data_IF_548427113144
#
_entry.id   IF_548427113144
#
_cell.length_a   1.000
_cell.length_b   1.000
_cell.length_c   1.000
_cell.angle_alpha   90.00
_cell.angle_beta   90.00
_cell.angle_gamma   90.00
#
_symmetry.space_group_name_H-M   'P 1'
#
loop_
_entity.id
_entity.type
_entity.pdbx_description
1 polymer ?
#
# COMPACT_ATOMS: atom_id res chain seq x y z
N UNK A 1 55.46 -13.27 -16.05
CA UNK A 1 54.82 -14.20 -16.11
C UNK A 1 53.38 -12.93 -15.12
N UNK A 2 52.89 -12.57 -16.07
CA UNK A 2 52.15 -11.70 -15.70
C UNK A 2 50.32 -12.34 -16.11
N UNK A 3 49.94 -13.04 -14.23
CA UNK A 3 48.84 -13.56 -14.50
C UNK A 3 47.51 -12.23 -14.57
N UNK A 4 46.23 -11.90 -15.67
CA UNK A 4 45.61 -10.81 -15.61
C UNK A 4 44.45 -11.76 -15.31
N UNK A 5 43.61 -11.07 -14.28
CA UNK A 5 42.21 -11.52 -13.84
C UNK A 5 41.34 -10.66 -14.97
N UNK A 6 40.88 -12.00 -15.29
CA UNK A 6 39.18 -11.52 -16.36
C UNK A 6 38.27 -10.97 -15.11
N UNK A 7 37.85 -9.84 -15.36
CA UNK A 7 36.85 -9.25 -14.83
C UNK A 7 35.39 -9.39 -15.18
N UNK A 8 34.87 -10.31 -15.06
CA UNK A 8 33.34 -10.56 -15.55
C UNK A 8 32.99 -8.90 -15.46
N UNK A 9 32.16 -8.70 -16.94
CA UNK A 9 31.08 -7.61 -17.34
C UNK A 9 30.16 -8.14 -16.47
N UNK A 10 29.10 -8.23 -15.60
CA UNK A 10 27.89 -7.48 -15.66
C UNK A 10 27.33 -7.13 -16.35
N UNK A 11 26.41 -7.39 -17.54
CA UNK A 11 26.04 -6.98 -18.45
C UNK A 11 24.99 -5.72 -18.06
N UNK A 12 25.41 -4.89 -17.53
CA UNK A 12 24.08 -3.84 -16.93
C UNK A 12 23.68 -3.45 -18.45
N UNK A 13 22.30 -3.49 -18.54
CA UNK A 13 21.61 -3.04 -19.77
C UNK A 13 20.61 -1.88 -19.27
N UNK A 14 21.03 -0.88 -20.00
CA UNK A 14 20.74 0.31 -19.13
C UNK A 14 19.01 0.62 -19.81
N UNK A 15 18.03 0.45 -19.11
CA UNK A 15 16.76 1.05 -19.52
C UNK A 15 16.33 2.09 -19.90
N UNK A 16 15.37 1.80 -21.54
CA UNK A 16 14.67 2.91 -22.11
C UNK A 16 14.42 4.01 -21.64
N UNK A 17 14.76 4.22 -19.93
CA UNK A 17 13.77 5.18 -18.83
C UNK A 17 14.89 6.09 -19.23
N UNK A 18 16.04 6.04 -19.61
CA UNK A 18 16.60 7.02 -19.19
C UNK A 18 16.15 8.60 -20.36
N UNK A 19 15.32 8.19 -21.10
CA UNK A 19 15.46 9.29 -22.40
C UNK A 19 14.51 10.06 -22.40
N UNK A 20 13.30 9.74 -21.85
CA UNK A 20 11.64 10.42 -22.26
C UNK A 20 11.63 10.81 -21.05
N UNK A 21 11.72 11.14 -19.60
CA UNK A 21 11.10 11.95 -18.61
C UNK A 21 11.31 13.49 -19.17
N UNK A 22 10.19 13.72 -19.80
CA UNK A 22 9.73 15.57 -19.48
C UNK A 22 8.59 15.39 -18.41
N UNK A 23 9.27 16.13 -17.60
CA UNK A 23 8.12 16.78 -16.33
C UNK A 23 7.10 16.89 -16.52
N UNK A 24 5.71 16.17 -16.81
CA UNK A 24 4.34 16.68 -16.62
C UNK A 24 4.02 16.83 -15.20
N UNK A 25 3.87 18.26 -15.09
CA UNK A 25 3.00 19.02 -13.97
C UNK A 25 1.74 18.44 -13.27
N UNK A 26 1.25 18.49 -11.94
CA UNK A 26 -0.08 18.43 -11.80
C UNK A 26 -1.34 18.20 -12.15
N UNK A 27 -1.53 19.64 -13.14
CA UNK A 27 -2.57 19.70 -13.80
C UNK A 27 -2.51 18.98 -14.65
N UNK A 28 -1.13 18.81 -15.83
CA UNK A 28 -1.51 17.52 -16.91
C UNK A 28 -1.92 16.25 -16.34
N UNK A 29 -1.04 15.81 -15.42
CA UNK A 29 -1.88 14.56 -14.64
C UNK A 29 -3.24 14.41 -14.37
N UNK A 30 -3.63 15.11 -13.79
CA UNK A 30 -4.99 15.17 -13.29
C UNK A 30 -5.56 15.58 -14.51
N UNK A 31 -5.80 15.98 -15.28
CA UNK A 31 -6.54 16.31 -17.02
C UNK A 31 -6.08 15.00 -17.48
N UNK A 32 -5.19 14.35 -17.70
CA UNK A 32 -5.07 13.50 -18.62
C UNK A 32 -5.77 12.16 -18.47
N UNK A 33 -5.97 11.89 -16.53
CA UNK A 33 -7.18 11.20 -15.74
C UNK A 33 -8.29 11.25 -15.90
N UNK A 34 -9.10 12.64 -15.78
CA UNK A 34 -10.29 13.10 -15.78
C UNK A 34 -10.65 12.58 -17.40
N UNK A 35 -10.23 12.59 -18.33
CA UNK A 35 -10.50 12.34 -19.82
C UNK A 35 -11.03 11.16 -20.03
N UNK A 36 -10.64 9.98 -19.10
CA UNK A 36 -10.96 8.78 -19.59
C UNK A 36 -12.05 8.38 -18.51
N UNK A 37 -12.73 8.74 -17.80
CA UNK A 37 -13.98 8.53 -16.67
C UNK A 37 -15.14 9.73 -17.74
N UNK A 38 -15.33 10.08 -19.30
CA UNK A 38 -16.02 9.83 -19.88
C UNK A 38 -17.52 10.39 -19.55
N UNK A 39 -17.50 11.08 -18.14
CA UNK A 39 -19.18 11.99 -17.86
C UNK A 39 -18.64 13.60 -18.03
N UNK A 40 -19.23 13.60 -18.73
CA UNK A 40 -19.87 15.00 -19.13
C UNK A 40 -20.76 15.39 -18.23
N UNK A 41 -20.67 16.00 -16.86
CA UNK A 41 -21.85 16.44 -16.47
C UNK A 41 -21.47 17.94 -16.43
N UNK A 42 -22.31 18.65 -17.35
CA UNK A 42 -22.81 20.02 -16.87
C UNK A 42 -23.67 20.13 -16.22
N UNK A 43 -23.37 20.67 -14.86
CA UNK A 43 -24.13 21.09 -14.26
C UNK A 43 -24.04 22.60 -13.78
N UNK A 44 -24.75 23.02 -14.58
CA UNK A 44 -25.57 24.38 -14.60
C UNK A 44 -26.07 25.18 -13.12
N UNK A 45 -25.75 25.73 -12.69
CA UNK A 45 -26.23 26.61 -11.34
C UNK A 45 -27.52 27.06 -11.65
N UNK A 46 -28.35 26.72 -11.12
CA UNK A 46 -29.33 27.71 -10.56
C UNK A 46 -29.77 27.37 -9.28
N UNK A 47 -30.28 28.10 -8.49
CA UNK A 47 -30.54 28.24 -6.65
C UNK A 47 -31.95 28.45 -6.76
N UNK A 48 -32.82 27.33 -6.06
CA UNK A 48 -33.66 27.85 -5.38
C UNK A 48 -33.92 27.16 -3.59
N UNK A 49 -34.02 27.50 -2.63
CA UNK A 49 -35.28 27.07 -1.61
C UNK A 49 -36.08 26.14 -1.48
N UNK A 50 -35.94 25.61 -0.01
CA UNK A 50 -36.73 24.99 1.14
C UNK A 50 -37.99 24.79 0.86
N UNK A 51 -38.53 23.41 1.25
CA UNK A 51 -39.71 23.06 1.94
C UNK A 51 -39.58 21.87 2.40
N UNK A 52 -40.00 21.56 3.59
CA UNK A 52 -40.17 20.36 4.52
C UNK A 52 -41.49 19.72 3.81
N UNK A 53 -41.32 18.49 4.23
CA UNK A 53 -42.63 17.50 4.65
C UNK A 53 -42.36 16.05 5.26
N UNK A 54 -42.82 16.23 6.13
CA UNK A 54 -43.30 15.27 6.77
C UNK A 54 -43.47 13.69 6.70
N UNK A 55 -42.93 12.12 7.66
CA UNK A 55 -43.54 11.10 8.14
C UNK A 55 -43.95 10.13 7.08
N UNK A 56 -43.09 8.78 7.36
CA UNK A 56 -43.96 7.62 6.91
C UNK A 56 -43.55 5.99 8.06
N UNK A 57 -44.08 5.97 9.02
CA UNK A 57 -44.01 5.26 9.39
C UNK A 57 -43.47 3.62 9.60
N UNK A 58 -42.98 2.94 9.49
CA UNK A 58 -42.56 1.41 9.51
C UNK A 58 -41.53 0.34 10.10
N UNK A 59 -41.76 0.36 10.77
CA UNK A 59 -41.62 -1.17 11.37
C UNK A 59 -39.69 -1.59 11.93
N UNK A 60 -39.64 -1.76 13.15
CA UNK A 60 -38.50 -2.34 13.88
C UNK A 60 -38.27 -3.73 13.34
N UNK A 61 -36.79 -3.89 12.69
CA UNK A 61 -36.26 -5.26 13.32
C UNK A 61 -35.28 -5.03 14.09
N UNK A 62 -35.52 -5.57 15.14
CA UNK A 62 -34.25 -5.64 16.28
C UNK A 62 -32.98 -6.84 15.79
N UNK A 63 -32.41 -6.14 15.17
CA UNK A 63 -31.28 -6.76 15.10
C UNK A 63 -30.33 -7.28 16.41
N UNK A 64 -30.26 -8.06 17.24
CA UNK A 64 -29.40 -8.23 18.35
C UNK A 64 -27.84 -8.27 17.97
N UNK A 65 -27.05 -7.08 18.10
CA UNK A 65 -25.91 -7.12 18.29
C UNK A 65 -25.05 -7.82 19.40
N UNK A 66 -24.18 -9.30 19.02
CA UNK A 66 -23.27 -9.43 20.08
C UNK A 66 -22.64 -8.04 21.07
N UNK A 67 -22.89 -7.72 22.27
CA UNK A 67 -21.87 -7.39 23.61
C UNK A 67 -20.61 -7.56 23.50
N UNK A 68 -19.53 -6.90 22.89
CA UNK A 68 -18.08 -6.80 23.56
C UNK A 68 -18.20 -5.22 23.45
N UNK A 69 -18.00 -4.54 24.52
CA UNK A 69 -17.90 -3.56 24.88
C UNK A 69 -17.05 -3.60 25.84
N UNK A 70 -15.85 -4.22 25.61
CA UNK A 70 -14.70 -3.70 26.00
C UNK A 70 -13.79 -2.94 25.94
N UNK A 71 -14.38 -1.62 26.75
CA UNK A 71 -13.10 -0.19 26.00
C UNK A 71 -12.05 -0.72 26.37
N UNK A 72 -11.37 -0.62 25.43
CA UNK A 72 -9.94 -1.12 24.89
C UNK A 72 -9.24 0.54 25.67
N UNK A 73 -8.55 0.91 26.29
CA UNK A 73 -7.06 1.71 26.27
C UNK A 73 -7.19 2.72 25.05
N UNK A 74 -7.53 3.46 25.21
CA UNK A 74 -6.73 4.52 23.76
C UNK A 74 -5.32 4.17 23.78
N UNK A 75 -4.45 3.57 23.51
CA UNK A 75 -3.46 4.17 23.13
C UNK A 75 -2.91 5.35 22.00
N UNK A 76 -2.16 6.22 22.86
CA UNK A 76 -2.04 7.59 22.10
C UNK A 76 -1.19 6.90 20.24
N UNK A 77 -1.93 6.18 20.08
CA UNK A 77 -1.02 6.12 18.55
C UNK A 77 0.18 4.91 18.70
N UNK A 78 0.85 4.19 17.36
CA UNK A 78 2.09 3.69 17.83
C UNK A 78 1.65 2.30 17.47
N UNK A 79 2.38 1.31 17.08
CA UNK A 79 2.45 -0.14 16.63
C UNK A 79 2.66 -0.99 17.72
N UNK A 80 2.47 -0.73 18.85
CA UNK A 80 2.11 -1.42 20.27
C UNK A 80 0.72 -1.42 20.59
N UNK A 81 -0.21 -2.75 21.19
CA UNK A 81 -0.84 -3.18 21.74
C UNK A 81 -0.56 -3.53 23.34
N UNK A 82 -1.66 -4.02 23.73
CA UNK A 82 -1.73 -4.20 25.36
C UNK A 82 -0.83 -5.36 25.60
N UNK A 83 0.21 -5.85 24.51
CA UNK A 83 1.43 -6.71 25.14
C UNK A 83 2.79 -6.01 25.57
N UNK A 84 2.37 -4.71 25.28
CA UNK A 84 3.55 -4.28 25.39
C UNK A 84 3.90 -3.85 27.08
N UNK A 85 2.21 -4.05 27.39
CA UNK A 85 2.47 -4.12 29.44
C UNK A 85 2.94 -5.72 29.61
N UNK A 86 2.67 -6.68 29.15
CA UNK A 86 3.77 -7.96 29.69
C UNK A 86 4.76 -8.02 29.00
N UNK A 87 5.33 -7.27 28.38
CA UNK A 87 6.63 -7.29 27.98
C UNK A 87 7.67 -6.50 28.77
N UNK A 88 6.96 -5.37 29.27
CA UNK A 88 7.46 -4.87 30.54
C UNK A 88 7.44 -5.23 31.88
N UNK A 89 6.52 -6.62 32.10
CA UNK A 89 6.51 -7.41 33.49
C UNK A 89 7.89 -8.41 32.88
N UNK A 90 8.11 -8.63 31.94
CA UNK A 90 9.00 -9.93 31.44
C UNK A 90 10.49 -9.76 31.13
N UNK A 91 10.55 -8.56 30.43
CA UNK A 91 11.95 -8.39 30.02
C UNK A 91 11.91 -6.45 29.87
N UNK A 92 11.91 -5.92 31.28
CA UNK A 92 11.75 -4.35 31.13
C UNK A 92 13.00 -3.51 29.70
N UNK A 93 14.16 -4.19 29.84
CA UNK A 93 15.12 -3.56 29.57
C UNK A 93 14.91 -3.73 27.57
N UNK A 94 14.83 -4.84 27.53
CA UNK A 94 14.46 -5.07 25.84
C UNK A 94 12.75 -3.86 25.81
N UNK A 95 12.37 -3.84 26.16
CA UNK A 95 10.75 -3.40 25.83
C UNK A 95 10.90 -1.83 26.22
N UNK A 96 11.96 -1.10 26.92
CA UNK A 96 12.54 0.34 26.84
C UNK A 96 13.24 0.67 25.60
N UNK A 97 14.25 -0.63 25.30
CA UNK A 97 14.83 -0.46 24.04
C UNK A 97 14.09 -0.24 22.80
N UNK A 98 13.34 -1.58 22.85
CA UNK A 98 12.15 -1.87 21.72
C UNK A 98 11.07 -0.28 21.28
N UNK A 99 10.33 0.17 22.55
CA UNK A 99 9.39 0.78 22.40
C UNK A 99 10.33 2.36 21.95
N UNK A 100 11.47 2.55 22.57
CA UNK A 100 11.98 3.74 22.27
C UNK A 100 12.49 3.59 20.28
N UNK A 101 12.82 3.05 20.11
CA UNK A 101 12.76 2.13 18.48
C UNK A 101 11.50 2.69 17.50
N UNK A 102 10.49 2.01 18.06
CA UNK A 102 9.73 1.71 17.40
C UNK A 102 8.82 3.13 17.74
N UNK A 103 8.53 3.94 18.54
CA UNK A 103 7.92 4.99 18.65
C UNK A 103 8.54 6.24 18.33
N UNK A 104 9.53 6.05 17.34
CA UNK A 104 10.65 7.03 16.79
C UNK A 104 9.72 7.92 15.94
N UNK A 105 8.84 6.99 14.97
CA UNK A 105 8.18 7.97 14.12
C UNK A 105 7.73 9.39 14.66
N UNK A 106 6.67 8.45 15.72
CA UNK A 106 5.58 9.29 16.33
C UNK A 106 6.27 10.59 17.26
N UNK A 107 7.35 10.30 17.32
CA UNK A 107 7.80 11.46 18.45
C UNK A 107 8.87 12.46 17.50
N UNK A 108 9.64 11.96 16.45
CA UNK A 108 10.15 12.94 15.56
C UNK A 108 9.15 13.58 14.81
N UNK A 109 8.36 13.25 14.65
CA UNK A 109 6.96 13.90 13.54
C UNK A 109 7.80 14.40 11.90
N UNK A 110 8.12 13.02 11.48
CA UNK A 110 9.42 14.13 10.08
C UNK A 110 7.73 13.96 9.61
N UNK A 111 7.46 13.58 9.18
CA UNK A 111 6.00 13.24 8.31
C UNK A 111 4.96 13.14 9.37
N UNK A 112 3.60 14.41 8.83
CA UNK A 112 2.13 14.77 9.43
C UNK A 112 2.17 13.45 10.18
N UNK A 113 1.33 13.43 11.35
CA UNK A 113 0.78 12.77 12.17
C UNK A 113 -0.26 11.40 10.96
N UNK A 114 -1.45 12.17 10.80
CA UNK A 114 -2.12 11.19 9.51
C UNK A 114 -1.51 10.56 8.73
N UNK A 115 -0.31 10.90 8.01
CA UNK A 115 0.51 10.04 6.80
C UNK A 115 0.93 9.10 7.92
N UNK A 116 1.47 8.86 8.69
CA UNK A 116 2.42 7.37 9.67
C UNK A 116 1.39 6.94 9.99
N UNK A 117 -0.33 7.12 10.16
CA UNK A 117 -1.09 6.26 10.76
C UNK A 117 -1.41 5.63 9.23
N UNK A 118 -1.66 6.34 8.34
CA UNK A 118 -2.14 5.90 6.98
C UNK A 118 -1.03 5.02 6.34
N UNK A 119 -0.09 5.46 6.56
CA UNK A 119 1.41 4.17 5.97
C UNK A 119 1.35 2.92 7.12
N UNK A 120 0.70 3.10 8.17
CA UNK A 120 0.78 1.99 9.40
C UNK A 120 -0.73 1.11 9.11
N UNK A 121 -1.25 1.98 8.76
CA UNK A 121 -2.83 1.28 8.38
C UNK A 121 -2.32 0.59 6.41
N UNK A 122 -2.12 1.26 5.88
CA UNK A 122 -1.43 0.48 4.40
C UNK A 122 -1.01 -1.21 4.65
N UNK A 123 0.81 -0.92 5.70
CA UNK A 123 1.30 -1.66 5.77
C UNK A 123 0.63 -3.16 6.78
N UNK A 124 -0.51 -2.91 7.60
CA UNK A 124 -0.83 -3.99 8.42
C UNK A 124 -2.27 -4.17 7.24
N UNK A 125 -2.93 -3.78 6.37
CA UNK A 125 -4.01 -4.19 5.78
C UNK A 125 -3.57 -4.91 4.39
N UNK A 126 -1.88 -4.65 3.92
CA UNK A 126 -1.60 -5.19 3.13
C UNK A 126 -1.93 -6.42 3.05
N UNK A 127 -2.11 -7.23 1.00
CA UNK A 127 -2.57 -8.49 1.19
C UNK A 127 -1.38 -9.72 1.86
N UNK A 128 -0.34 -9.04 1.65
CA UNK A 128 0.98 -9.95 2.19
C UNK A 128 0.99 -9.86 3.96
N UNK A 129 -0.04 -8.98 4.80
CA UNK A 129 -0.47 -9.31 5.83
C UNK A 129 -1.33 -9.46 6.92
N UNK A 130 -2.16 -8.51 6.07
CA UNK A 130 -3.73 -8.98 6.85
C UNK A 130 -3.66 -9.22 8.52
N UNK A 131 -3.26 -8.11 8.86
CA UNK A 131 -3.18 -7.58 10.79
C UNK A 131 -4.68 -7.10 10.83
N UNK A 132 -5.86 -7.68 11.38
CA UNK A 132 -6.65 -7.21 11.92
C UNK A 132 -6.87 -6.41 12.63
N UNK A 133 -5.94 -6.34 14.08
CA UNK A 133 -6.11 -5.51 15.08
C UNK A 133 -5.38 -4.45 14.85
N UNK A 134 -3.87 -4.83 14.04
CA UNK A 134 -2.90 -3.45 13.38
C UNK A 134 -4.35 -2.71 12.77
N UNK A 135 -4.73 -3.18 11.58
CA UNK A 135 -5.53 -2.49 10.50
C UNK A 135 -6.68 -1.70 11.48
N UNK A 136 -7.40 -1.94 12.33
CA UNK A 136 -8.07 -1.21 13.18
C UNK A 136 -7.50 -0.59 14.06
N UNK A 137 -6.59 -0.88 14.49
CA UNK A 137 -5.59 0.40 15.20
C UNK A 137 -5.58 1.64 14.63
N UNK A 138 -5.17 1.22 13.37
CA UNK A 138 -4.50 2.33 12.72
C UNK A 138 -5.48 3.21 12.13
N UNK A 139 -6.73 2.29 11.56
CA UNK A 139 -8.11 3.30 11.17
C UNK A 139 -7.99 3.90 12.52
N UNK A 140 -8.66 3.96 13.52
CA UNK A 140 -9.01 4.43 14.66
C UNK A 140 -8.10 5.70 14.90
N UNK A 141 -6.77 5.49 14.62
CA UNK A 141 -5.41 6.40 15.14
C UNK A 141 -5.30 7.48 13.67
N UNK A 142 -5.95 7.22 12.48
CA UNK A 142 -5.55 7.93 11.70
C UNK A 142 -7.05 8.91 11.70
N UNK A 143 -7.99 8.63 11.59
CA UNK A 143 -9.73 9.02 12.04
C UNK A 143 -9.36 10.11 13.10
N UNK A 144 -8.62 9.98 14.53
CA UNK A 144 -8.28 10.77 15.68
C UNK A 144 -7.28 11.80 14.87
N UNK A 145 -6.64 11.23 14.16
CA UNK A 145 -5.67 12.44 13.51
C UNK A 145 -6.01 13.31 12.18
N UNK A 146 -7.24 13.21 12.25
CA UNK A 146 -8.08 14.08 10.90
C UNK A 146 -7.96 13.19 9.35
N UNK A 147 -7.78 12.09 9.27
CA UNK A 147 -8.03 11.28 7.87
C UNK A 147 -9.90 11.16 7.91
N UNK A 148 -9.94 11.18 6.50
CA UNK A 148 -11.46 10.81 6.12
C UNK A 148 -11.65 9.72 5.73
N UNK A 149 -12.95 9.62 5.31
CA UNK A 149 -13.32 7.87 4.97
C UNK A 149 -12.61 7.73 3.90
N UNK A 150 -12.83 8.41 2.87
CA UNK A 150 -12.00 8.67 1.49
C UNK A 150 -10.35 8.10 1.07
N UNK A 151 -9.87 8.85 2.25
CA UNK A 151 -8.35 8.45 2.34
C UNK A 151 -7.86 7.32 2.72
N UNK A 152 -8.87 6.60 4.08
CA UNK A 152 -8.44 5.60 4.56
C UNK A 152 -8.98 4.44 3.52
N UNK A 153 -10.24 4.37 2.74
CA UNK A 153 -10.80 3.80 1.97
C UNK A 153 -9.48 3.70 0.34
N UNK A 154 -8.97 4.84 0.10
CA UNK A 154 -7.77 4.78 -0.92
C UNK A 154 -6.69 4.08 -0.77
N UNK A 155 -6.20 4.55 0.39
CA UNK A 155 -5.23 3.08 1.21
C UNK A 155 -5.50 1.88 1.21
N UNK A 156 -6.29 1.74 1.29
CA UNK A 156 -6.82 0.24 1.50
C UNK A 156 -6.72 -0.41 -0.25
N UNK A 157 -7.62 0.77 -0.99
CA UNK A 157 -7.26 0.24 -2.37
C UNK A 157 -6.12 0.47 -3.18
N UNK A 158 -4.94 1.40 -2.59
CA UNK A 158 -3.42 1.02 -2.89
C UNK A 158 -3.39 0.00 -2.67
N UNK A 159 -3.32 -0.64 -1.33
CA UNK A 159 -2.97 -2.15 -0.88
C UNK A 159 -3.39 -3.44 -1.43
N UNK A 160 -4.35 -3.16 -2.29
CA UNK A 160 -5.09 -4.32 -2.84
C UNK A 160 -4.24 -4.49 -4.15
N UNK A 161 -3.74 -3.41 -4.87
CA UNK A 161 -2.89 -2.82 -5.80
C UNK A 161 -1.30 -4.39 -5.93
N UNK A 162 -0.92 -4.26 -4.58
CA UNK A 162 0.09 -5.01 -4.48
C UNK A 162 0.27 -5.94 -5.21
N UNK A 163 -1.18 -7.01 -5.02
CA UNK A 163 -0.98 -8.13 -5.74
C UNK A 163 -0.52 -8.44 -7.55
N UNK A 164 -0.08 -7.05 -7.73
CA UNK A 164 0.16 -7.61 -9.68
C UNK A 164 1.56 -8.13 -9.84
N UNK A 165 2.26 -7.47 -8.79
CA UNK A 165 3.98 -7.92 -8.55
C UNK A 165 3.76 -9.51 -8.58
N UNK A 166 2.66 -10.63 -8.34
CA UNK A 166 2.57 -11.76 -9.06
C UNK A 166 2.61 -11.86 -10.45
N UNK A 167 2.07 -11.10 -10.87
CA UNK A 167 2.32 -11.05 -12.73
C UNK A 167 3.66 -10.75 -13.12
N UNK A 168 4.36 -9.63 -12.34
CA UNK A 168 5.39 -8.93 -12.43
C UNK A 168 6.64 -10.15 -12.44
N UNK A 169 6.04 -11.00 -11.51
CA UNK A 169 7.23 -11.97 -11.44
C UNK A 169 7.20 -13.44 -12.12
N UNK A 170 5.78 -13.59 -12.52
CA UNK A 170 5.32 -15.04 -12.64
C UNK A 170 5.47 -15.17 -14.07
N UNK A 171 4.89 -13.86 -14.87
CA UNK A 171 4.77 -14.02 -16.29
C UNK A 171 6.04 -14.23 -17.41
N UNK A 172 7.34 -13.37 -16.94
CA UNK A 172 8.58 -13.36 -17.47
C UNK A 172 8.80 -14.84 -17.35
N UNK A 173 8.84 -15.35 -16.69
CA UNK A 173 9.25 -16.86 -16.18
C UNK A 173 8.33 -17.74 -17.22
N UNK A 174 7.00 -17.35 -16.99
CA UNK A 174 6.34 -18.06 -17.67
C UNK A 174 6.86 -18.33 -19.25
N UNK A 175 7.00 -17.13 -19.50
CA UNK A 175 7.77 -16.73 -21.32
C UNK A 175 8.68 -17.71 -20.83
N UNK A 176 9.70 -17.51 -20.39
CA UNK A 176 10.82 -18.11 -20.19
C UNK A 176 10.81 -19.79 -20.57
N UNK A 177 10.44 -20.21 -19.50
CA UNK A 177 9.74 -21.79 -19.64
C UNK A 177 9.48 -22.23 -20.87
N UNK A 178 7.81 -21.59 -21.16
CA UNK A 178 7.15 -22.14 -22.08
C UNK A 178 8.51 -22.15 -23.34
N UNK A 179 9.12 -21.19 -23.54
CA UNK A 179 10.06 -21.19 -24.71
C UNK A 179 10.66 -22.60 -24.62
N UNK A 180 11.55 -22.46 -23.34
CA UNK A 180 11.97 -23.94 -22.99
C UNK A 180 11.94 -25.24 -23.76
N UNK A 181 10.55 -25.32 -23.29
CA UNK A 181 9.66 -26.22 -23.43
C UNK A 181 9.10 -26.77 -24.97
N UNK A 182 9.30 -25.19 -25.73
CA UNK A 182 8.76 -25.35 -27.08
C UNK A 182 7.19 -25.30 -27.29
N UNK A 183 7.03 -24.29 -26.31
CA UNK A 183 5.61 -23.97 -26.08
C UNK A 183 5.64 -22.33 -26.60
N UNK A 184 4.43 -22.46 -27.29
CA UNK A 184 4.35 -21.82 -28.43
C UNK A 184 3.38 -20.53 -28.23
N UNK A 185 3.24 -19.46 -27.85
CA UNK A 185 1.93 -18.38 -27.47
C UNK A 185 0.91 -18.83 -28.80
N UNK A 186 0.05 -18.94 -28.08
CA UNK A 186 -1.25 -18.72 -29.48
C UNK A 186 -1.44 -17.42 -30.08
N UNK A 187 -1.56 -17.59 -30.82
CA UNK A 187 -1.79 -16.18 -31.97
C UNK A 187 -2.48 -15.30 -30.81
N UNK A 188 -2.33 -14.22 -31.13
CA UNK A 188 -2.68 -12.94 -30.36
C UNK A 188 -4.06 -12.70 -30.71
N UNK A 189 -5.61 -12.57 -30.10
CA UNK A 189 -6.96 -11.61 -31.22
C UNK A 189 -6.40 -10.46 -31.25
N UNK A 190 -6.16 -10.04 -32.50
CA UNK A 190 -5.94 -8.87 -33.05
C UNK A 190 -7.71 -8.18 -32.59
N UNK A 191 -7.18 -6.66 -32.28
CA UNK A 191 -8.23 -5.43 -32.31
C UNK A 191 -9.05 -5.50 -30.73
N UNK A 192 -8.21 -6.40 -29.72
CA UNK A 192 -8.90 -5.99 -28.21
C UNK A 192 -8.60 -4.62 -27.91
N UNK A 193 -9.42 -3.82 -28.09
CA UNK A 193 -9.24 -2.67 -27.27
C UNK A 193 -8.62 -2.42 -25.81
N UNK A 194 -7.27 -1.68 -25.81
CA UNK A 194 -6.88 -1.47 -24.28
C UNK A 194 -6.30 0.23 -23.60
N UNK A 195 -7.60 0.50 -23.52
CA UNK A 195 -7.42 2.10 -23.30
C UNK A 195 -7.34 2.47 -22.39
N UNK A 196 -7.05 1.84 -20.83
CA UNK A 196 -6.55 1.99 -19.96
C UNK A 196 -4.49 1.75 -20.10
N UNK A 197 -4.69 0.34 -20.81
CA UNK A 197 -2.88 0.52 -20.65
C UNK A 197 -2.47 1.47 -22.08
N UNK A 198 -3.16 1.86 -22.49
CA UNK A 198 -2.80 3.05 -23.67
C UNK A 198 -2.62 3.99 -23.19
N UNK A 199 -3.21 4.58 -22.13
CA UNK A 199 -3.17 5.86 -21.47
C UNK A 199 -2.59 5.73 -20.67
N UNK A 200 -1.94 4.62 -19.96
CA UNK A 200 -0.44 4.92 -19.06
C UNK A 200 0.97 4.88 -19.96
N UNK A 201 0.66 4.76 -21.43
CA UNK A 201 1.80 4.70 -22.42
C UNK A 201 1.89 5.96 -22.68
N UNK A 202 0.68 6.41 -22.81
CA UNK A 202 0.43 8.16 -23.33
C UNK A 202 0.83 9.07 -22.05
N UNK A 203 0.69 8.83 -20.40
CA UNK A 203 1.10 9.52 -19.71
C UNK A 203 2.77 9.15 -19.33
N UNK A 204 3.50 7.93 -20.33
CA UNK A 204 4.70 8.08 -19.95
C UNK A 204 4.96 6.94 -19.21
N UNK A 205 3.82 6.28 -17.59
CA UNK A 205 3.68 5.38 -16.88
C UNK A 205 4.26 4.40 -17.14
N UNK A 206 3.99 3.42 -18.22
CA UNK A 206 4.11 2.30 -18.61
C UNK A 206 5.42 1.87 -18.02
N UNK A 207 5.40 0.36 -17.52
CA UNK A 207 7.15 -0.53 -17.19
C UNK A 207 6.61 -1.19 -18.05
N UNK A 208 8.19 -1.75 -18.82
CA UNK A 208 8.40 -2.46 -19.41
C UNK A 208 8.22 -4.11 -18.73
N UNK A 209 8.52 -3.83 -17.26
CA UNK A 209 8.09 -5.58 -16.38
C UNK A 209 6.44 -5.96 -16.77
N UNK A 210 5.97 -5.13 -17.12
CA UNK A 210 4.56 -5.18 -17.55
C UNK A 210 4.29 -6.01 -18.88
N UNK A 211 5.04 -6.13 -19.69
CA UNK A 211 4.84 -6.22 -21.41
C UNK A 211 4.63 -7.76 -21.14
N UNK A 212 5.46 -8.78 -20.47
CA UNK A 212 5.03 -10.18 -20.30
C UNK A 212 3.44 -10.43 -20.46
N UNK A 213 3.31 -10.00 -18.98
CA UNK A 213 1.87 -10.33 -19.06
C UNK A 213 0.57 -9.41 -19.45
N UNK A 214 0.70 -8.54 -20.06
CA UNK A 214 -0.21 -7.57 -21.05
C UNK A 214 0.20 -8.45 -22.69
N UNK A 215 1.33 -9.34 -22.94
CA UNK A 215 1.57 -10.06 -24.12
C UNK A 215 0.72 -10.74 -24.14
N UNK A 216 0.18 -11.47 -22.48
CA UNK A 216 0.32 -12.81 -22.21
C UNK A 216 -1.74 -12.88 -22.34
N UNK A 217 -2.00 -11.73 -22.00
CA UNK A 217 -3.64 -11.62 -21.61
C UNK A 217 -4.00 -9.79 -21.33
N UNK A 218 -3.88 -9.11 -22.74
CA UNK A 218 -4.19 -7.62 -22.72
C UNK A 218 -5.35 -7.41 -22.61
N UNK A 219 -6.52 -8.34 -22.35
CA UNK A 219 -7.65 -7.94 -21.95
C UNK A 219 -7.91 -7.50 -20.17
N UNK A 220 -7.37 -8.33 -19.88
CA UNK A 220 -7.12 -8.44 -18.07
C UNK A 220 -6.15 -7.40 -17.63
N UNK A 221 -5.36 -7.05 -18.15
CA UNK A 221 -4.29 -6.30 -18.17
C UNK A 221 -5.18 -5.19 -18.29
N UNK A 222 -5.70 -4.52 -19.37
CA UNK A 222 -6.27 -3.29 -19.09
C UNK A 222 -7.16 -3.21 -18.13
N UNK A 223 -8.07 -3.88 -17.53
CA UNK A 223 -8.99 -4.08 -16.41
C UNK A 223 -8.22 -3.67 -15.32
N UNK A 224 -7.24 -4.93 -15.04
CA UNK A 224 -6.44 -4.03 -14.12
C UNK A 224 -5.40 -2.48 -14.02
N UNK A 225 -5.36 -2.29 -14.75
CA UNK A 225 -4.64 -0.73 -15.22
C UNK A 225 -5.69 0.32 -14.82
N UNK A 226 -7.53 0.23 -15.25
CA UNK A 226 -8.04 0.61 -15.53
C UNK A 226 -8.56 1.07 -14.10
N UNK A 227 -8.70 -0.39 -13.31
CA UNK A 227 -8.25 -0.05 -12.00
C UNK A 227 -7.70 0.63 -11.14
N UNK A 228 -6.35 0.66 -11.48
CA UNK A 228 -4.96 1.04 -10.85
C UNK A 228 -5.44 2.69 -10.91
N UNK A 229 -5.53 2.96 -12.08
CA UNK A 229 -5.68 4.50 -13.08
C UNK A 229 -6.93 5.18 -11.96
N UNK A 230 -7.76 4.70 -11.58
CA UNK A 230 -8.64 4.61 -10.71
C UNK A 230 -8.16 5.69 -9.48
N UNK A 231 -7.33 4.89 -8.98
CA UNK A 231 -6.65 4.73 -7.76
C UNK A 231 -5.58 5.90 -7.71
N UNK A 232 -4.81 5.73 -8.38
CA UNK A 232 -3.66 6.89 -8.56
C UNK A 232 -4.20 8.33 -9.29
N UNK A 233 -4.99 8.38 -10.02
CA UNK A 233 -5.49 9.48 -10.30
C UNK A 233 -6.79 10.06 -9.57
N UNK A 234 -7.09 9.59 -8.73
CA UNK A 234 -8.31 10.39 -7.72
C UNK A 234 -8.10 11.75 -7.30
N UNK A 235 -6.88 12.32 -7.48
CA UNK A 235 -6.92 13.41 -6.38
C UNK A 235 -6.93 13.41 -5.03
N UNK A 236 -7.48 12.51 -4.60
CA UNK A 236 -7.54 11.73 -3.19
C UNK A 236 -6.08 12.49 -2.53
N UNK A 237 -4.58 11.78 -2.17
CA UNK A 237 -3.88 11.86 -2.81
C UNK A 237 -2.94 13.24 -3.50
N UNK A 238 -2.07 13.53 -2.56
CA UNK A 238 -0.70 14.48 -3.75
C UNK A 238 0.27 13.37 -4.37
N UNK A 239 0.95 13.56 -5.07
CA UNK A 239 1.88 12.96 -6.02
C UNK A 239 2.81 12.39 -5.29
N UNK A 240 3.42 13.31 -4.15
CA UNK A 240 4.64 13.36 -3.19
C UNK A 240 3.74 11.69 -2.47
N UNK A 241 2.84 12.06 -1.55
CA UNK A 241 1.82 11.14 -0.93
C UNK A 241 1.77 9.84 -1.06
N UNK A 242 1.12 9.69 -2.80
CA UNK A 242 1.44 8.44 -3.40
C UNK A 242 2.50 7.36 -3.44
N UNK A 243 3.79 8.08 -3.51
CA UNK A 243 4.95 7.88 -3.81
C UNK A 243 5.64 7.28 -2.39
N UNK A 244 5.39 8.38 -1.63
CA UNK A 244 5.27 7.46 -0.24
C UNK A 244 4.54 6.51 0.49
N UNK A 245 3.49 6.25 -0.02
CA UNK A 245 2.36 4.80 0.24
C UNK A 245 3.07 3.67 -0.54
N UNK A 246 3.25 3.89 -1.92
CA UNK A 246 3.81 2.96 -2.74
C UNK A 246 5.16 2.29 -1.79
N UNK A 247 5.98 3.52 -2.36
CA UNK A 247 7.49 2.78 -1.22
C UNK A 247 7.34 1.91 0.32
N UNK A 248 6.19 2.16 0.92
CA UNK A 248 5.81 1.44 2.19
C UNK A 248 5.38 0.13 1.70
N UNK A 249 4.79 -0.02 0.74
CA UNK A 249 4.41 -1.27 0.49
C UNK A 249 5.25 -2.23 -0.08
N UNK A 250 5.95 -1.66 -1.36
CA UNK A 250 6.77 -2.17 -2.10
C UNK A 250 7.71 -3.16 -1.41
N UNK A 251 8.73 -2.16 0.12
CA UNK A 251 9.44 -2.07 0.88
C UNK A 251 9.32 -2.75 2.13
N UNK A 252 8.02 -2.92 2.33
CA UNK A 252 7.48 -3.98 3.52
C UNK A 252 8.35 -4.75 3.74
N UNK A 253 8.39 -5.62 4.97
CA UNK A 253 9.26 -7.17 5.02
C UNK A 253 8.24 -8.18 4.67
N UNK A 254 7.02 -7.72 4.26
CA UNK A 254 6.53 -8.86 4.09
C UNK A 254 6.53 -9.36 2.49
N UNK A 255 6.83 -8.33 1.81
CA UNK A 255 6.54 -7.89 0.27
C UNK A 255 8.09 -7.96 -0.51
N UNK A 256 9.33 -6.60 0.09
CA UNK A 256 10.56 -6.49 -0.71
C UNK A 256 10.83 -7.18 -1.51
N UNK A 257 9.40 -5.72 -2.59
CA UNK A 257 9.80 -5.65 -4.34
C UNK A 257 10.84 -4.56 -4.27
N UNK A 258 12.05 -5.30 -4.73
CA UNK A 258 12.97 -3.89 -4.92
C UNK A 258 12.99 -3.07 -6.55
N UNK A 259 12.10 -3.97 -7.22
CA UNK A 259 12.39 -3.20 -8.82
C UNK A 259 11.01 -1.72 -8.22
N UNK A 260 10.02 -2.18 -7.56
CA UNK A 260 9.21 -1.00 -7.17
C UNK A 260 9.46 -0.44 -6.27
N UNK A 261 10.21 -0.58 -5.42
CA UNK A 261 10.97 0.29 -4.47
C UNK A 261 11.82 1.30 -5.03
N UNK A 262 12.86 0.65 -5.95
CA UNK A 262 13.69 1.55 -6.50
C UNK A 262 12.20 2.66 -7.27
N UNK A 263 11.99 2.64 -8.12
CA UNK A 263 11.21 2.94 -8.74
C UNK A 263 10.56 4.44 -7.94
N UNK A 264 9.77 3.37 -7.21
CA UNK A 264 9.10 4.90 -6.24
C UNK A 264 9.85 5.68 -5.53
N UNK A 265 11.12 5.33 -4.98
CA UNK A 265 12.14 6.17 -4.78
C UNK A 265 12.47 7.45 -5.48
N UNK A 266 12.86 7.05 -6.53
CA UNK A 266 13.42 7.94 -7.73
C UNK A 266 12.07 8.69 -7.76
N UNK A 267 10.89 8.38 -8.13
CA UNK A 267 9.80 9.31 -7.97
C UNK A 267 9.47 10.08 -7.21
N UNK A 268 9.35 9.84 -6.18
CA UNK A 268 9.42 10.05 -4.68
C UNK A 268 10.50 11.65 -4.58
N UNK A 269 11.67 11.23 -4.87
CA UNK A 269 13.09 12.20 -4.84
C UNK A 269 12.68 13.34 -6.32
N UNK A 270 12.44 13.03 -7.28
CA UNK A 270 11.77 14.07 -7.94
C UNK A 270 10.64 14.98 -7.83
N UNK A 271 9.61 14.80 -7.28
CA UNK A 271 8.94 15.40 -6.52
C UNK A 271 9.30 16.32 -5.50
N UNK A 272 10.30 15.83 -5.11
CA UNK A 272 11.40 16.62 -3.60
C UNK A 272 10.37 15.84 -2.55
N UNK A 273 10.52 15.06 -2.48
CA UNK A 273 10.43 13.88 -1.16
C UNK A 273 11.80 14.18 -0.80
N UNK A 274 11.93 14.70 0.98
CA UNK A 274 13.54 14.42 1.59
C UNK A 274 13.88 12.61 1.65
N UNK A 275 14.85 12.61 1.70
CA UNK A 275 15.87 11.67 2.14
C UNK A 275 15.13 11.02 3.64
N UNK A 276 14.73 12.19 4.41
CA UNK A 276 14.84 11.68 5.73
C UNK A 276 13.28 11.37 6.02
N UNK A 277 12.05 11.83 5.13
CA UNK A 277 10.81 11.34 4.88
C UNK A 277 10.87 9.73 4.34
N UNK A 278 11.49 10.00 2.99
CA UNK A 278 11.57 8.15 3.04
C UNK A 278 11.73 7.14 4.03
N UNK A 279 13.26 7.97 4.84
CA UNK A 279 13.81 7.04 5.85
C UNK A 279 12.59 6.71 7.19
N UNK A 280 11.60 7.73 6.98
CA UNK A 280 10.36 7.35 8.10
C UNK A 280 9.89 6.44 7.50
N UNK A 281 9.43 6.89 6.24
CA UNK A 281 8.67 5.30 5.50
C UNK A 281 9.42 3.94 6.13
N UNK A 282 10.55 3.88 5.70
CA UNK A 282 11.15 2.46 5.40
C UNK A 282 11.56 2.48 7.41
N UNK A 283 11.41 3.16 8.38
CA UNK A 283 10.93 2.81 9.62
C UNK A 283 9.79 2.51 9.85
N UNK A 284 9.09 2.92 9.43
CA UNK A 284 7.21 2.56 9.66
C UNK A 284 7.10 0.88 9.03
N UNK A 285 8.12 0.38 7.91
CA UNK A 285 8.09 -0.96 7.44
C UNK A 285 8.93 -1.43 8.29
N UNK A 286 9.92 -1.27 9.17
CA UNK A 286 10.84 -2.06 10.40
C UNK A 286 9.71 -1.90 11.58
N UNK A 287 9.44 -1.40 11.96
CA UNK A 287 8.20 -1.09 13.24
C UNK A 287 7.29 -2.18 12.73
N UNK A 288 6.56 -2.68 12.23
CA UNK A 288 5.68 -3.75 11.53
C UNK A 288 6.38 -5.08 12.41
N UNK A 289 7.65 -5.62 12.50
CA UNK A 289 8.31 -6.27 13.48
C UNK A 289 7.85 -6.67 14.84
N UNK A 290 7.07 -5.72 15.55
CA UNK A 290 6.45 -6.10 16.65
C UNK A 290 5.02 -6.30 16.79
N UNK A 291 4.57 -6.77 15.86
CA UNK A 291 3.07 -7.57 15.70
C UNK A 291 3.34 -9.26 15.96
N UNK A 292 4.95 -9.29 15.59
CA UNK A 292 5.18 -10.63 16.42
C UNK A 292 5.26 -10.81 18.19
N UNK A 293 5.02 -9.51 18.54
CA UNK A 293 4.95 -9.61 19.88
C UNK A 293 3.48 -9.25 20.64
N UNK A 294 3.11 -8.47 20.07
CA UNK A 294 1.31 -8.71 19.79
C UNK A 294 0.92 -9.64 19.61
N UNK A 295 0.96 -10.76 18.73
CA UNK A 295 0.52 -11.82 18.96
C UNK A 295 0.88 -12.57 19.66
N UNK A 296 2.55 -12.91 19.67
CA UNK A 296 2.58 -13.90 20.00
C UNK A 296 3.06 -13.93 22.30
N UNK A 297 2.64 -12.79 22.96
CA UNK A 297 3.04 -12.54 23.70
C UNK A 297 1.74 -13.07 24.90
N UNK A 298 0.61 -12.84 24.47
CA UNK A 298 -0.91 -12.89 25.20
C UNK A 298 -1.01 -14.43 25.32
N UNK A 299 -0.67 -14.99 23.69
CA UNK A 299 -0.83 -17.00 23.76
C UNK A 299 0.01 -17.39 24.57
N UNK A 300 1.61 -16.67 24.64
CA UNK A 300 2.44 -17.48 25.61
C UNK A 300 1.86 -16.92 27.23
N UNK A 301 1.17 -16.04 27.52
CA UNK A 301 0.57 -15.70 29.13
C UNK A 301 -0.21 -16.63 28.79
N UNK A 302 -1.39 -16.54 27.94
CA UNK A 302 -2.52 -17.97 28.48
C UNK A 302 -2.38 -19.07 28.85
N UNK A 303 -1.22 -19.91 27.72
CA UNK A 303 -0.42 -20.75 27.98
C UNK A 303 -0.13 -21.09 29.39
N UNK A 304 0.63 -20.27 30.06
CA UNK A 304 1.71 -20.47 30.82
C UNK A 304 0.44 -20.45 32.16
N UNK A 305 -0.52 -19.96 32.22
CA UNK A 305 -1.43 -19.72 32.93
C UNK A 305 -1.92 -21.24 32.61
N UNK A 306 -2.47 -21.94 31.67
CA UNK A 306 -3.33 -22.98 31.89
C UNK A 306 -2.46 -23.89 32.52
N UNK A 307 -1.00 -24.14 32.27
CA UNK A 307 0.05 -24.58 32.80
C UNK A 307 -0.07 -25.24 34.80
N UNK A 308 -0.37 -23.86 35.00
CA UNK A 308 -0.01 -23.45 36.61
C UNK A 308 -1.76 -23.78 36.91
N UNK A 309 -2.64 -23.97 36.38
CA UNK A 309 -4.23 -24.12 36.78
C UNK A 309 -4.24 -26.02 37.14
N UNK A 310 -3.57 -26.42 36.02
CA UNK A 310 -3.21 -28.02 35.51
C UNK A 310 -2.72 -28.54 36.82
N UNK A 311 -1.81 -28.02 37.25
CA UNK A 311 -0.86 -28.37 38.55
C UNK A 311 -0.95 -27.75 39.83
N UNK A 312 -2.02 -27.12 40.36
CA UNK A 312 -2.66 -26.81 41.29
C UNK A 312 -4.06 -28.12 41.18
#
# INVERSE_FOLDING_TARGET
MTTGSKETKENYIPSAEDSQQRGMNRREFVTAAGALLGTTATVGLTGANAQSAEAGKGSDVKRASPGHTETRPVTNGGPWDAALKTVREWDPKWAETCEKMTMNPWRKSVLPRKIIELISLALNAACTNLNQDGTRRHINAALDAGATRDEILMVLKMASLLSIHSCSLGAPILLEEAKAAGVQLAPRKTGEATPACDKMREMGQWNQAWDPFYELDPAWTDEFFATALGVYASGVFTPKEVELFSIALDASYTHMYAPGTRRHIKAALKLGVSMEEIMEVLKLCVIQGVQACNLGVPILAEELEKRRTRKS
#
